data_IF_688128558500
#
_entry.id   IF_688128558500
#
_cell.length_a   1.000
_cell.length_b   1.000
_cell.length_c   1.000
_cell.angle_alpha   90.00
_cell.angle_beta   90.00
_cell.angle_gamma   90.00
#
_symmetry.space_group_name_H-M   'P 1'
#
loop_
_entity.id
_entity.type
_entity.pdbx_description
1 polymer ?
#
# COMPACT_ATOMS: atom_id res chain seq x y z
N UNK A 1 33.84 -17.66 12.10
CA UNK A 1 33.72 -18.04 10.34
C UNK A 1 32.32 -16.96 10.11
N UNK A 2 32.67 -17.17 8.90
CA UNK A 2 32.21 -16.33 8.01
C UNK A 2 30.54 -16.37 7.47
N UNK A 3 29.70 -15.53 8.29
CA UNK A 3 28.54 -15.69 7.53
C UNK A 3 28.15 -15.36 6.57
N UNK A 4 27.55 -16.45 5.64
CA UNK A 4 27.15 -15.99 3.94
C UNK A 4 25.96 -15.42 4.30
N UNK A 5 26.13 -14.41 3.86
CA UNK A 5 24.78 -13.51 4.03
C UNK A 5 24.06 -14.40 2.90
N UNK A 6 22.90 -14.37 3.18
CA UNK A 6 21.96 -15.38 2.26
C UNK A 6 21.50 -14.03 1.59
N UNK A 7 21.51 -14.49 0.14
CA UNK A 7 21.34 -13.62 -0.95
C UNK A 7 19.77 -13.50 -1.07
N UNK A 8 19.14 -12.02 -0.79
CA UNK A 8 17.65 -11.86 -1.21
C UNK A 8 17.19 -10.84 -2.30
N UNK A 9 16.22 -11.30 -2.72
CA UNK A 9 15.36 -10.05 -3.50
C UNK A 9 14.48 -9.66 -3.36
N UNK A 10 14.04 -8.45 -3.71
CA UNK A 10 12.44 -8.04 -3.31
C UNK A 10 11.69 -8.44 -4.60
N UNK A 11 10.71 -9.29 -4.58
CA UNK A 11 9.70 -9.13 -5.76
C UNK A 11 8.46 -7.84 -5.59
N UNK A 12 7.72 -8.11 -6.91
CA UNK A 12 7.03 -7.21 -6.75
C UNK A 12 5.53 -7.22 -5.78
N UNK A 13 5.16 -5.99 -5.26
CA UNK A 13 4.54 -5.81 -4.60
C UNK A 13 3.35 -6.15 -4.94
N UNK A 14 2.49 -6.92 -3.73
CA UNK A 14 0.59 -7.13 -4.37
C UNK A 14 0.14 -5.48 -4.01
N UNK A 15 -1.43 -6.07 -4.04
CA UNK A 15 -2.27 -4.50 -4.25
C UNK A 15 -2.14 -3.84 -2.62
N UNK A 16 -1.71 -4.41 -1.42
CA UNK A 16 -1.53 -3.77 -0.18
C UNK A 16 -0.27 -3.49 0.02
N UNK A 17 0.60 -3.58 -1.00
CA UNK A 17 1.79 -2.86 -1.13
C UNK A 17 2.65 -3.63 -0.18
N UNK A 18 2.06 -5.21 -0.15
CA UNK A 18 3.26 -6.18 0.62
C UNK A 18 4.32 -6.83 -0.17
N UNK A 19 5.59 -6.44 -0.27
CA UNK A 19 6.77 -6.93 -1.25
C UNK A 19 7.34 -8.34 -0.36
N UNK A 20 7.08 -9.41 -1.09
CA UNK A 20 7.56 -10.95 -1.14
C UNK A 20 9.41 -10.66 -1.22
N UNK A 21 10.01 -11.29 0.11
CA UNK A 21 11.07 -11.24 0.12
C UNK A 21 11.68 -12.81 -0.17
N UNK A 22 12.33 -12.68 -1.50
CA UNK A 22 12.74 -14.29 -2.19
C UNK A 22 14.47 -14.43 -2.11
N UNK A 23 14.34 -15.95 -1.83
CA UNK A 23 15.52 -16.53 -1.89
C UNK A 23 15.43 -17.39 -2.88
N UNK A 24 16.67 -17.80 -3.67
CA UNK A 24 16.69 -18.44 -4.76
C UNK A 24 15.82 -18.14 -6.05
N UNK A 25 15.49 -18.96 -6.89
CA UNK A 25 14.09 -18.15 -8.00
C UNK A 25 13.25 -18.07 -7.70
N UNK A 26 12.73 -18.90 -6.70
CA UNK A 26 11.24 -18.53 -6.34
C UNK A 26 10.50 -18.98 -4.94
N UNK A 27 11.65 -18.79 -3.72
CA UNK A 27 10.71 -19.39 -2.78
C UNK A 27 10.86 -17.86 -2.06
N UNK A 28 9.69 -17.92 -1.30
CA UNK A 28 9.41 -16.41 -0.18
C UNK A 28 9.73 -16.84 0.94
N UNK A 29 10.01 -16.02 2.15
CA UNK A 29 11.08 -16.44 3.10
C UNK A 29 9.99 -15.46 4.18
N UNK A 30 9.05 -14.11 3.94
CA UNK A 30 7.83 -13.70 3.98
C UNK A 30 7.72 -12.31 3.40
N UNK A 31 7.01 -11.24 3.78
CA UNK A 31 6.49 -10.27 2.71
C UNK A 31 6.90 -9.33 3.85
N UNK A 32 7.48 -8.29 3.20
CA UNK A 32 7.76 -6.86 3.87
C UNK A 32 6.56 -5.40 3.36
N UNK A 33 6.13 -5.26 4.15
CA UNK A 33 5.38 -3.85 3.96
C UNK A 33 5.46 -2.39 4.80
N UNK A 34 5.34 -1.03 4.79
CA UNK A 34 5.32 -0.22 5.07
C UNK A 34 3.91 -0.20 5.82
N UNK A 35 3.58 -0.02 7.09
CA UNK A 35 2.61 0.78 7.34
C UNK A 35 2.54 1.49 8.91
N UNK A 36 2.09 2.86 8.38
CA UNK A 36 2.81 4.57 8.69
C UNK A 36 3.82 4.62 8.97
N UNK A 37 4.57 4.82 9.67
CA UNK A 37 6.31 5.20 9.88
C UNK A 37 6.61 3.66 9.96
N UNK A 38 6.45 2.91 10.53
CA UNK A 38 6.84 1.36 11.28
C UNK A 38 7.14 0.83 9.24
N UNK A 39 8.54 -0.43 9.28
CA UNK A 39 7.75 -1.32 9.01
C UNK A 39 7.74 -2.59 9.22
N UNK A 40 6.55 -3.60 8.68
CA UNK A 40 6.42 -5.02 9.27
C UNK A 40 6.64 -6.27 8.02
N UNK A 41 6.48 -7.19 8.87
CA UNK A 41 7.03 -8.72 8.38
C UNK A 41 5.81 -9.37 8.67
N UNK A 42 5.17 -10.11 7.23
CA UNK A 42 4.39 -11.48 7.74
C UNK A 42 5.28 -12.55 7.18
N UNK A 43 5.39 -13.01 8.12
CA UNK A 43 5.96 -14.89 8.22
C UNK A 43 5.19 -16.22 8.10
N UNK A 44 5.99 -16.99 7.85
CA UNK A 44 4.80 -18.35 8.59
C UNK A 44 4.39 -18.53 10.01
N UNK A 45 5.22 -17.72 11.02
CA UNK A 45 5.12 -17.59 12.31
C UNK A 45 3.89 -16.76 12.57
N UNK A 46 3.56 -15.33 11.29
CA UNK A 46 2.96 -14.50 11.64
C UNK A 46 3.15 -13.26 11.34
N UNK A 47 2.65 -12.33 12.06
CA UNK A 47 3.36 -10.51 11.85
C UNK A 47 4.21 -9.85 12.58
N UNK A 48 5.34 -9.33 12.44
CA UNK A 48 6.15 -8.84 13.30
C UNK A 48 6.26 -7.31 13.11
N UNK A 49 6.40 -6.48 14.06
CA UNK A 49 6.57 -4.71 13.79
C UNK A 49 8.86 -4.51 13.97
N UNK A 50 9.13 -4.29 12.48
CA UNK A 50 10.66 -3.79 13.31
C UNK A 50 10.67 -2.60 13.45
N UNK A 51 9.19 -1.92 13.61
CA UNK A 51 9.41 -0.38 13.65
C UNK A 51 9.59 0.73 12.68
N UNK A 52 9.93 1.90 13.25
CA UNK A 52 10.83 2.72 12.24
C UNK A 52 12.06 2.35 11.99
N UNK A 53 12.26 2.58 10.48
CA UNK A 53 13.98 2.26 10.24
C UNK A 53 14.73 3.29 10.72
N UNK A 54 16.16 3.19 10.79
CA UNK A 54 16.79 3.79 11.60
C UNK A 54 17.11 4.95 10.13
N UNK A 55 17.86 6.14 10.32
CA UNK A 55 17.97 7.28 9.40
C UNK A 55 18.99 6.97 8.77
N UNK A 56 18.57 6.94 6.82
CA UNK A 56 19.89 6.42 5.79
C UNK A 56 19.11 5.05 5.78
N UNK A 57 18.28 4.25 6.47
CA UNK A 57 18.52 3.03 6.27
C UNK A 57 16.81 2.70 5.35
N UNK A 58 17.18 2.17 4.53
CA UNK A 58 15.77 1.73 3.49
C UNK A 58 14.91 0.69 4.21
N UNK A 59 13.85 1.15 4.73
CA UNK A 59 13.22 0.39 5.63
C UNK A 59 12.79 -1.77 5.06
N UNK A 60 12.78 -1.46 3.14
CA UNK A 60 12.56 -2.77 2.73
C UNK A 60 13.47 -3.39 2.79
N UNK A 61 15.22 -2.91 2.90
CA UNK A 61 16.33 -3.33 3.25
C UNK A 61 16.26 -4.11 4.23
N UNK A 62 16.20 -3.52 5.11
CA UNK A 62 16.14 -3.54 6.99
C UNK A 62 15.02 -5.17 7.10
N UNK A 63 13.97 -5.37 6.27
CA UNK A 63 12.42 -6.38 6.58
C UNK A 63 13.71 -7.11 6.09
N UNK A 64 14.10 -6.92 4.86
CA UNK A 64 14.79 -8.21 3.51
C UNK A 64 15.69 -9.03 4.82
N UNK A 65 16.60 -7.92 5.12
CA UNK A 65 17.80 -8.46 6.04
C UNK A 65 17.42 -9.03 7.25
N UNK A 66 16.06 -8.72 7.85
CA UNK A 66 15.51 -9.55 9.46
C UNK A 66 15.20 -10.54 8.44
N UNK A 67 14.01 -10.45 7.91
CA UNK A 67 13.66 -11.72 7.23
C UNK A 67 14.95 -12.79 6.86
N UNK A 68 15.79 -13.11 6.26
CA UNK A 68 16.74 -13.74 6.00
C UNK A 68 17.49 -14.17 6.91
N UNK A 69 17.71 -13.71 8.12
CA UNK A 69 18.74 -13.78 9.78
C UNK A 69 17.18 -14.69 10.32
N UNK A 70 16.23 -14.48 10.48
CA UNK A 70 15.13 -15.47 10.51
C UNK A 70 15.58 -16.87 9.99
N UNK A 71 15.13 -16.71 8.50
CA UNK A 71 15.33 -18.21 8.14
C UNK A 71 16.28 -19.02 8.00
N UNK A 72 17.48 -17.64 8.01
CA UNK A 72 18.58 -18.62 8.31
C UNK A 72 18.92 -19.11 9.52
N UNK A 73 18.41 -18.70 10.41
CA UNK A 73 18.03 -19.77 12.00
C UNK A 73 17.22 -20.31 12.21
N UNK A 74 16.55 -20.83 10.70
CA UNK A 74 15.16 -21.56 10.90
C UNK A 74 13.94 -21.03 11.69
N UNK A 75 13.95 -20.12 12.04
CA UNK A 75 12.23 -19.62 12.46
C UNK A 75 11.09 -19.65 11.48
N UNK A 76 11.74 -19.29 10.24
CA UNK A 76 10.55 -19.27 8.91
C UNK A 76 10.71 -20.08 8.45
N UNK A 77 9.60 -20.76 7.47
CA UNK A 77 9.64 -21.64 6.43
C UNK A 77 9.28 -20.35 4.96
N UNK A 78 10.15 -20.85 3.91
CA UNK A 78 10.02 -20.32 2.64
C UNK A 78 8.81 -21.65 1.98
N UNK A 79 8.23 -20.30 1.73
CA UNK A 79 7.39 -20.89 0.70
C UNK A 79 7.24 -20.92 -0.99
N UNK A 80 6.41 -21.37 -2.10
CA UNK A 80 6.63 -21.07 -3.17
C UNK A 80 6.19 -19.56 -3.64
N UNK A 81 6.87 -19.05 -4.36
CA UNK A 81 6.29 -17.84 -4.70
C UNK A 81 4.85 -17.92 -5.12
N UNK A 82 4.63 -18.79 -6.02
CA UNK A 82 2.66 -19.01 -6.80
C UNK A 82 2.10 -19.28 -6.16
N UNK A 83 2.44 -20.11 -4.59
CA UNK A 83 1.10 -20.26 -3.95
C UNK A 83 0.70 -18.58 -3.31
N UNK A 84 1.74 -17.78 -3.22
CA UNK A 84 1.55 -16.72 -2.46
C UNK A 84 1.26 -15.41 -3.56
N UNK A 85 1.25 -15.28 -4.81
CA UNK A 85 0.48 -14.74 -6.09
C UNK A 85 -0.84 -15.05 -6.23
N UNK A 86 -1.70 -15.39 -4.98
CA UNK A 86 -3.28 -15.39 -5.20
C UNK A 86 -3.67 -14.46 -5.51
N UNK A 87 -4.92 -14.56 -5.85
CA UNK A 87 -5.79 -13.85 -7.45
C UNK A 87 -5.76 -12.48 -6.07
N UNK A 88 -5.75 -11.23 -7.06
CA UNK A 88 -5.98 -10.17 -6.46
C UNK A 88 -7.45 -10.24 -5.76
N UNK A 89 -7.90 -9.65 -4.54
CA UNK A 89 -9.23 -9.56 -4.64
C UNK A 89 -9.50 -8.77 -4.98
N UNK A 90 -10.93 -9.19 -5.61
CA UNK A 90 -11.92 -8.64 -6.42
C UNK A 90 -12.53 -7.47 -5.66
N UNK A 91 -12.41 -6.48 -6.15
CA UNK A 91 -13.28 -5.01 -5.76
C UNK A 91 -14.49 -5.32 -5.36
N UNK A 92 -14.74 -5.14 -4.00
CA UNK A 92 -16.64 -4.72 -3.32
C UNK A 92 -16.78 -4.28 -4.65
N UNK A 93 -18.31 -5.05 -4.79
CA UNK A 93 -19.21 -3.92 -4.99
C UNK A 93 -20.16 -3.92 -4.03
N UNK A 94 -20.14 -2.63 -3.48
CA UNK A 94 -20.67 -1.95 -2.62
C UNK A 94 -19.68 -0.92 -1.82
N UNK A 95 -20.52 -0.48 -0.26
CA UNK A 95 -19.75 0.09 0.46
C UNK A 95 -18.87 -0.31 1.44
N UNK A 96 -17.56 0.57 1.00
CA UNK A 96 -16.61 -0.13 2.28
C UNK A 96 -16.49 0.21 3.53
N UNK A 97 -16.28 -0.26 4.80
CA UNK A 97 -16.03 0.25 6.38
C UNK A 97 -15.38 1.60 6.24
N UNK A 98 -15.65 2.78 7.17
CA UNK A 98 -15.46 4.22 6.68
C UNK A 98 -13.47 4.19 7.19
N UNK A 99 -12.89 2.70 8.34
CA UNK A 99 -11.57 2.71 8.46
C UNK A 99 -11.15 1.42 7.59
N UNK A 100 -9.83 1.36 7.81
CA UNK A 100 -9.07 0.06 7.50
C UNK A 100 -9.24 -0.67 8.42
N UNK A 101 -9.72 -2.42 8.48
CA UNK A 101 -8.90 -2.90 9.65
C UNK A 101 -8.60 -2.69 10.75
N UNK A 102 -7.19 -2.17 10.41
CA UNK A 102 -5.68 -1.76 10.98
C UNK A 102 -6.22 -0.54 11.58
N UNK A 103 -6.93 0.58 11.42
CA UNK A 103 -6.98 1.74 11.83
C UNK A 103 -7.68 1.55 13.44
N UNK A 104 -7.23 2.51 14.18
CA UNK A 104 -7.79 2.06 15.45
C UNK A 104 -8.91 3.45 15.56
N UNK A 105 -10.27 2.85 16.13
CA UNK A 105 -11.20 3.90 15.85
C UNK A 105 -11.80 4.92 16.27
N UNK A 106 -10.78 5.89 16.76
CA UNK A 106 -10.71 6.74 17.53
C UNK A 106 -11.42 7.98 16.87
N UNK A 107 -11.57 9.23 17.22
CA UNK A 107 -12.49 10.28 16.79
C UNK A 107 -11.86 11.02 15.97
N UNK A 108 -10.34 11.57 15.81
CA UNK A 108 -9.17 11.62 15.07
C UNK A 108 -8.73 10.83 13.85
N UNK A 109 -9.35 9.69 14.02
CA UNK A 109 -8.94 8.99 12.74
C UNK A 109 -10.34 8.86 11.73
N UNK A 110 -11.40 8.69 12.85
CA UNK A 110 -13.02 9.23 11.85
C UNK A 110 -13.17 10.32 11.09
N UNK A 111 -12.81 11.55 11.79
CA UNK A 111 -12.66 12.87 11.29
C UNK A 111 -11.89 12.41 9.83
N UNK A 112 -10.33 12.28 10.22
CA UNK A 112 -9.48 11.92 8.85
C UNK A 112 -10.51 11.05 7.82
N UNK A 113 -10.79 9.92 8.35
CA UNK A 113 -11.79 9.24 7.11
C UNK A 113 -12.54 9.99 7.13
N UNK A 114 -13.47 10.88 7.09
CA UNK A 114 -14.64 11.85 6.85
C UNK A 114 -13.91 12.41 5.88
N UNK A 115 -12.63 12.94 5.90
CA UNK A 115 -12.56 14.22 5.22
C UNK A 115 -12.01 13.68 3.64
N UNK A 116 -11.45 12.69 4.22
CA UNK A 116 -11.19 11.58 3.09
C UNK A 116 -11.56 10.97 2.08
N UNK A 117 -12.54 10.76 2.28
CA UNK A 117 -14.00 9.68 1.58
C UNK A 117 -14.54 11.20 0.98
N UNK A 118 -14.73 11.87 1.91
CA UNK A 118 -15.27 13.40 1.11
C UNK A 118 -14.34 13.93 -0.58
N UNK A 119 -13.26 13.88 0.07
CA UNK A 119 -12.52 14.47 -1.45
C UNK A 119 -11.98 13.33 -2.35
N UNK A 120 -12.14 12.19 -1.66
CA UNK A 120 -12.26 10.90 -3.18
C UNK A 120 -13.44 11.47 -4.04
N UNK A 121 -14.59 11.22 -3.08
CA UNK A 121 -15.44 11.77 -3.79
C UNK A 121 -16.04 12.68 -4.77
N UNK A 122 -15.22 14.20 -4.19
CA UNK A 122 -14.98 15.36 -5.06
C UNK A 122 -13.99 15.15 -6.22
N UNK A 123 -12.89 14.13 -5.96
CA UNK A 123 -12.37 13.51 -6.76
C UNK A 123 -12.68 12.27 -8.23
N UNK A 124 -13.85 12.25 -7.66
CA UNK A 124 -13.81 11.13 -8.10
C UNK A 124 -13.49 9.53 -8.43
N UNK A 125 -12.84 9.82 -6.71
CA UNK A 125 -12.09 8.08 -6.82
C UNK A 125 -13.12 7.19 -5.71
N UNK A 126 -13.25 5.88 -5.82
CA UNK A 126 -13.98 5.09 -4.82
C UNK A 126 -12.80 4.06 -4.30
N UNK A 127 -12.75 4.14 -2.79
CA UNK A 127 -12.16 2.86 -2.31
C UNK A 127 -13.26 1.39 -2.70
N UNK A 128 -12.41 0.32 -3.57
CA UNK A 128 -13.04 -0.79 -3.34
C UNK A 128 -12.25 -1.84 -2.52
N UNK A 129 -11.61 -1.99 -1.58
CA UNK A 129 -11.61 -3.35 -0.89
C UNK A 129 -11.77 -2.93 0.56
N UNK A 130 -10.92 -2.01 0.98
CA UNK A 130 -11.41 -1.50 2.65
C UNK A 130 -11.52 0.13 3.07
N UNK A 131 -11.91 0.31 4.35
CA UNK A 131 -11.57 1.77 4.92
C UNK A 131 -10.61 2.71 4.39
N UNK A 132 -10.83 3.84 4.88
CA UNK A 132 -9.48 5.14 4.90
C UNK A 132 -8.36 4.05 5.50
N UNK A 133 -7.25 3.82 5.61
CA UNK A 133 -6.05 3.08 5.97
C UNK A 133 -4.80 4.54 6.70
N UNK A 134 -5.46 5.33 6.50
CA UNK A 134 -4.43 6.84 7.10
C UNK A 134 -3.97 7.49 5.52
N UNK A 135 -3.16 8.75 6.03
CA UNK A 135 -2.74 9.16 4.50
C UNK A 135 -1.68 8.95 3.84
N UNK A 136 -0.79 7.95 4.55
CA UNK A 136 0.56 7.69 4.05
C UNK A 136 0.51 6.15 3.70
N UNK A 137 -0.74 5.65 3.98
CA UNK A 137 -0.93 4.06 3.66
C UNK A 137 -1.50 3.80 1.93
N UNK A 138 -1.18 2.76 1.26
CA UNK A 138 -1.60 1.81 0.35
C UNK A 138 -3.27 2.41 0.54
N UNK A 139 -3.70 2.72 -0.69
CA UNK A 139 -5.58 2.67 -0.47
C UNK A 139 -5.70 2.08 -2.17
N UNK A 140 -6.53 1.04 -2.15
CA UNK A 140 -7.15 0.38 -3.35
C UNK A 140 -8.13 1.04 -3.84
N UNK A 141 -7.90 2.27 -5.12
CA UNK A 141 -8.86 2.63 -5.41
C UNK A 141 -9.38 2.56 -6.77
N UNK A 142 -10.58 2.60 -7.22
CA UNK A 142 -11.22 3.21 -8.46
C UNK A 142 -11.30 4.45 -9.09
N UNK A 143 -11.11 4.53 -10.33
CA UNK A 143 -11.22 5.80 -11.11
C UNK A 143 -12.63 5.33 -11.65
N UNK A 144 -13.22 6.56 -11.07
CA UNK A 144 -14.86 6.69 -11.45
C UNK A 144 -15.10 7.48 -13.12
N UNK A 145 -14.18 7.64 -13.24
CA UNK A 145 -14.11 8.34 -15.05
C UNK A 145 -13.40 7.85 -16.10
N UNK A 146 -12.95 6.45 -15.65
CA UNK A 146 -12.07 5.54 -16.73
C UNK A 146 -12.26 3.96 -16.28
N UNK A 147 -13.13 3.68 -15.11
CA UNK A 147 -12.90 2.64 -14.43
C UNK A 147 -11.15 2.00 -14.15
N UNK A 148 -10.65 2.32 -14.39
CA UNK A 148 -9.07 1.90 -13.53
C UNK A 148 -9.18 1.99 -12.41
N UNK A 149 -8.46 0.68 -11.63
CA UNK A 149 -8.27 0.17 -10.34
C UNK A 149 -6.90 0.02 -10.18
N UNK A 150 -6.38 0.57 -8.97
CA UNK A 150 -5.17 0.61 -8.41
C UNK A 150 -5.11 1.12 -7.00
N UNK A 151 -3.66 0.86 -7.06
CA UNK A 151 -2.79 1.60 -5.43
C UNK A 151 -2.75 3.31 -5.82
N UNK A 152 -3.12 3.84 -4.49
CA UNK A 152 -3.10 5.55 -4.54
C UNK A 152 -2.96 5.79 -3.15
N UNK A 153 -2.53 7.20 -2.81
CA UNK A 153 -2.40 7.77 -1.90
C UNK A 153 -3.22 8.91 -1.20
N UNK A 154 -3.54 9.13 -0.19
CA UNK A 154 -4.61 9.91 0.30
C UNK A 154 -3.63 11.06 0.39
N UNK A 155 -2.53 11.24 0.67
CA UNK A 155 -1.52 12.59 1.05
C UNK A 155 -1.36 12.81 -0.44
N UNK A 156 -1.04 12.21 -1.51
CA UNK A 156 -1.00 12.90 -3.25
C UNK A 156 -2.93 13.10 -3.67
N UNK A 157 -3.94 13.01 -3.31
CA UNK A 157 -5.30 12.93 -3.48
C UNK A 157 -5.88 14.96 -2.76
N UNK A 158 -5.53 15.08 -1.91
CA UNK A 158 -6.31 16.28 -0.81
C UNK A 158 -5.38 17.71 -1.23
N UNK A 159 -4.61 17.68 -2.19
CA UNK A 159 -4.35 18.61 -2.77
C UNK A 159 -2.99 19.31 -1.70
N UNK A 160 -2.23 20.54 -1.88
CA UNK A 160 -1.18 21.20 -1.07
C UNK A 160 -1.34 22.55 -1.08
N UNK A 161 -1.22 23.17 0.10
CA UNK A 161 -0.65 24.62 0.01
C UNK A 161 -1.96 25.32 -0.80
N UNK A 162 -3.17 25.31 -0.50
CA UNK A 162 -4.25 25.68 -1.71
C UNK A 162 -4.83 25.12 -2.91
N UNK A 163 -3.74 24.51 -3.25
CA UNK A 163 -3.53 23.96 -4.85
C UNK A 163 -4.31 22.70 -4.68
N UNK A 164 -5.26 22.48 -5.88
CA UNK A 164 -5.73 20.79 -6.04
C UNK A 164 -4.43 19.95 -6.53
N UNK A 165 -4.86 18.60 -6.22
CA UNK A 165 -3.69 17.50 -6.47
C UNK A 165 -3.05 17.76 -8.25
N UNK A 166 -2.84 17.03 -7.96
CA UNK A 166 -2.20 16.91 -9.73
C UNK A 166 -3.83 16.50 -10.00
N UNK A 167 -4.18 16.49 -11.80
CA UNK A 167 -5.12 16.18 -12.53
C UNK A 167 -4.78 15.10 -13.73
N UNK A 168 -3.43 14.92 -13.41
CA UNK A 168 -3.03 13.41 -13.87
C UNK A 168 -3.32 12.44 -12.76
N UNK A 169 -4.09 11.41 -13.66
CA UNK A 169 -5.08 10.77 -12.51
C UNK A 169 -3.79 9.01 -12.32
N UNK A 170 -3.78 8.90 -13.97
CA UNK A 170 -2.85 7.16 -13.15
C UNK A 170 -1.99 6.69 -14.45
N UNK A 171 -0.90 6.15 -14.50
CA UNK A 171 -0.18 5.08 -15.84
C UNK A 171 -0.80 4.52 -15.88
N UNK A 172 -0.60 4.84 -17.67
CA UNK A 172 -1.62 3.96 -19.11
C UNK A 172 -2.47 5.41 -19.12
N UNK A 173 -2.87 6.51 -18.34
CA UNK A 173 -3.37 7.24 -19.04
C UNK A 173 -5.12 7.26 -19.12
N UNK A 174 -5.93 8.60 -18.31
CA UNK A 174 -7.26 8.71 -18.19
C UNK A 174 -7.80 9.01 -19.46
N UNK A 175 -9.12 9.96 -18.73
CA UNK A 175 -9.80 10.53 -19.97
C UNK A 175 -8.84 11.99 -20.77
N UNK A 176 -7.42 12.59 -20.16
CA UNK A 176 -7.30 13.54 -20.84
C UNK A 176 -7.20 14.63 -19.19
N UNK A 177 -6.21 15.25 -19.10
CA UNK A 177 -6.26 16.50 -17.79
C UNK A 177 -7.06 17.00 -18.15
N UNK A 178 -7.30 17.44 -19.48
CA UNK A 178 -8.31 18.85 -19.58
C UNK A 178 -9.83 18.75 -19.40
N UNK A 179 -10.44 17.35 -19.27
CA UNK A 179 -11.55 16.77 -19.43
C UNK A 179 -11.25 16.60 -17.84
N UNK A 180 -10.75 15.80 -17.39
CA UNK A 180 -10.24 15.66 -15.60
C UNK A 180 -10.31 17.50 -15.32
N UNK A 181 -10.00 18.68 -15.37
CA UNK A 181 -9.95 19.71 -14.89
C UNK A 181 -11.62 20.24 -15.22
N UNK A 182 -12.01 20.03 -16.42
CA UNK A 182 -13.24 20.42 -16.68
C UNK A 182 -14.43 19.37 -16.23
N UNK A 183 -14.37 18.20 -15.47
CA UNK A 183 -15.06 17.62 -15.39
C UNK A 183 -15.00 18.10 -13.00
N UNK A 184 -14.10 17.96 -12.82
CA UNK A 184 -13.94 18.27 -11.12
C UNK A 184 -13.96 19.95 -10.87
N UNK A 185 -14.70 19.96 -10.14
CA UNK A 185 -14.83 21.28 -9.50
C UNK A 185 -13.55 22.11 -9.04
N UNK A 186 -12.89 21.35 -7.98
CA UNK A 186 -11.28 21.57 -7.60
C UNK A 186 -10.76 22.20 -8.23
N UNK A 187 -10.43 21.63 -9.44
CA UNK A 187 -9.79 22.73 -10.68
C UNK A 187 -9.97 23.85 -11.16
N UNK A 188 -11.26 24.08 -11.06
CA UNK A 188 -12.01 25.50 -11.45
C UNK A 188 -12.37 26.95 -10.58
N UNK A 189 -11.19 26.33 -9.35
CA UNK A 189 -10.97 27.72 -8.34
C UNK A 189 -9.45 27.97 -8.49
#
# INVERSE_FOLDING_TARGET
MSATTLKTRIGEPDIECRYPVIIGENRVIGHAYRWHRDWLVVTSEGEHNLRRPPKGTKGIDMAAAYLAEEYAAGRVAAVALDLLLAEAPQPLNGPVPLLHPRMPASDRNRAGAKTAFAGLAEQRWRPVLHGFPGSDNPWYLLCELCGWSGVRYWSHHRGRNGNPPSAHRHDGGCIGEDRVRALIPAYRK
#
